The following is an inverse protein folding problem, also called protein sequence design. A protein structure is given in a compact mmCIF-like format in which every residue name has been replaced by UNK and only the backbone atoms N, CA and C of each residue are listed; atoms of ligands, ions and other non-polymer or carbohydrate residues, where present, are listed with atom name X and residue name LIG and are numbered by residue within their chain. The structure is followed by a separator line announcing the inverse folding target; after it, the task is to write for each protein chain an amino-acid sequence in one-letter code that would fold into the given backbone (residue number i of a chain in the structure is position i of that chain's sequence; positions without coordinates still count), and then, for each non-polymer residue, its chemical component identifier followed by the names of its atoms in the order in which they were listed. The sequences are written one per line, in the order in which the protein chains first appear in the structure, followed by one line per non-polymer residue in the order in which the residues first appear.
data_IF_251117288404
#
_entry.id   IF_251117288404
#
_cell.length_a   1.000
_cell.length_b   1.000
_cell.length_c   1.000
_cell.angle_alpha   90.00
_cell.angle_beta   90.00
_cell.angle_gamma   90.00
#
_symmetry.space_group_name_H-M   'P 1'
#
loop_
_entity.id
_entity.type
_entity.pdbx_description
1 polymer ?
#
# COMPACT_ATOMS: atom_id res chain seq x y z
N UNK A 1 -0.71 -29.03 -27.48
CA UNK A 1 -0.16 -29.20 -25.98
C UNK A 1 0.41 -27.67 -26.26
N UNK A 2 0.48 -26.51 -25.62
CA UNK A 2 1.36 -25.28 -25.91
C UNK A 2 2.81 -26.08 -26.01
N UNK A 3 3.69 -25.07 -27.14
CA UNK A 3 4.82 -24.71 -26.25
C UNK A 3 5.41 -24.20 -24.95
N UNK A 4 6.51 -24.64 -24.72
CA UNK A 4 6.98 -24.53 -23.35
C UNK A 4 8.14 -23.07 -23.62
N UNK A 5 8.60 -21.93 -23.13
CA UNK A 5 9.22 -21.10 -23.60
C UNK A 5 10.56 -21.48 -23.07
N UNK A 6 11.53 -20.47 -24.44
CA UNK A 6 13.05 -20.80 -24.01
C UNK A 6 13.34 -20.88 -22.26
N UNK A 7 14.55 -22.01 -21.93
CA UNK A 7 14.84 -22.17 -20.74
C UNK A 7 13.86 -22.42 -20.08
N UNK A 8 12.77 -22.96 -20.22
CA UNK A 8 11.82 -23.54 -19.03
C UNK A 8 11.66 -25.03 -18.70
N UNK A 9 11.63 -25.35 -18.16
CA UNK A 9 11.29 -26.99 -17.28
C UNK A 9 9.99 -27.27 -16.46
N UNK A 10 9.69 -28.30 -17.25
CA UNK A 10 8.33 -28.65 -16.39
C UNK A 10 8.40 -30.14 -16.71
N UNK A 11 7.94 -30.71 -15.19
CA UNK A 11 8.13 -32.31 -14.59
C UNK A 11 6.63 -32.23 -14.14
N UNK A 12 5.93 -33.24 -14.66
CA UNK A 12 4.77 -33.64 -15.25
C UNK A 12 4.73 -35.37 -14.96
N UNK A 13 3.36 -36.36 -14.63
CA UNK A 13 3.54 -37.52 -14.60
C UNK A 13 3.86 -38.14 -15.92
N UNK A 14 3.90 -37.51 -16.77
CA UNK A 14 4.27 -38.06 -18.47
C UNK A 14 6.08 -37.85 -18.68
N UNK A 15 6.79 -37.30 -17.80
CA UNK A 15 7.99 -36.99 -17.78
C UNK A 15 8.67 -35.26 -17.13
N UNK A 16 9.98 -35.26 -17.57
CA UNK A 16 10.18 -33.71 -17.54
C UNK A 16 10.65 -33.22 -19.24
N UNK A 17 9.66 -32.61 -19.41
CA UNK A 17 9.59 -31.37 -20.55
C UNK A 17 10.60 -30.47 -20.20
N UNK A 18 12.02 -30.28 -21.40
CA UNK A 18 12.43 -29.24 -21.39
C UNK A 18 11.63 -28.38 -22.48
N UNK A 19 11.43 -26.88 -22.42
CA UNK A 19 11.52 -25.97 -23.30
C UNK A 19 13.26 -25.88 -24.36
N UNK A 20 13.13 -25.18 -25.11
CA UNK A 20 14.09 -24.47 -25.89
C UNK A 20 14.90 -24.68 -25.16
N UNK A 21 16.49 -24.48 -25.42
CA UNK A 21 17.73 -23.78 -24.83
C UNK A 21 17.48 -22.38 -24.94
N UNK A 22 17.60 -21.39 -24.19
CA UNK A 22 17.91 -19.76 -24.53
C UNK A 22 18.98 -19.96 -25.18
N UNK A 23 18.51 -19.18 -26.52
CA UNK A 23 19.80 -18.86 -27.60
C UNK A 23 21.00 -18.09 -26.79
N UNK A 24 22.35 -18.52 -26.64
CA UNK A 24 23.25 -18.09 -26.33
C UNK A 24 23.47 -17.09 -27.56
N UNK A 25 22.58 -16.14 -27.75
CA UNK A 25 22.97 -15.24 -29.01
C UNK A 25 23.02 -14.22 -28.00
N UNK A 26 24.79 -14.00 -27.06
CA UNK A 26 25.38 -13.24 -26.74
C UNK A 26 24.88 -11.85 -27.45
N UNK A 27 24.38 -11.25 -27.65
CA UNK A 27 23.89 -9.84 -28.58
C UNK A 27 23.09 -9.34 -27.89
N UNK A 28 22.27 -8.86 -26.85
CA UNK A 28 21.76 -7.99 -26.39
C UNK A 28 22.01 -6.65 -27.20
N UNK A 29 21.86 -6.26 -28.67
CA UNK A 29 22.23 -5.27 -29.38
C UNK A 29 22.05 -4.14 -28.42
N UNK A 30 23.00 -3.22 -28.14
CA UNK A 30 23.67 -2.29 -29.19
C UNK A 30 24.80 -2.84 -30.17
N UNK A 31 24.77 -3.38 -31.14
CA UNK A 31 25.64 -3.59 -32.37
C UNK A 31 27.40 -3.69 -31.85
N UNK A 32 27.76 -4.76 -31.77
CA UNK A 32 29.23 -4.89 -32.20
C UNK A 32 30.43 -5.58 -31.82
N UNK A 33 30.45 -6.58 -31.44
CA UNK A 33 32.03 -7.44 -31.54
C UNK A 33 33.53 -6.18 -31.30
N UNK A 34 34.20 -6.67 -30.38
CA UNK A 34 35.99 -6.85 -30.42
C UNK A 34 36.05 -7.11 -29.24
N UNK A 35 36.76 -8.15 -28.97
CA UNK A 35 36.88 -9.02 -27.72
C UNK A 35 38.44 -8.60 -27.12
N UNK A 36 38.55 -8.53 -26.02
CA UNK A 36 39.25 -8.87 -24.79
C UNK A 36 39.14 -9.20 -23.72
N UNK A 37 39.24 -10.58 -23.07
CA UNK A 37 38.17 -11.60 -22.28
C UNK A 37 38.63 -10.96 -20.60
N UNK A 38 37.66 -11.23 -19.78
CA UNK A 38 37.64 -11.00 -18.80
C UNK A 38 35.86 -11.43 -18.89
N UNK A 39 35.48 -12.37 -17.79
CA UNK A 39 34.21 -12.27 -17.19
C UNK A 39 34.00 -11.22 -16.38
N UNK A 40 32.85 -10.40 -17.12
CA UNK A 40 32.57 -9.15 -16.17
C UNK A 40 32.17 -9.52 -14.33
N UNK A 41 33.34 -9.71 -13.46
CA UNK A 41 32.38 -9.39 -12.13
C UNK A 41 31.65 -8.17 -13.18
N UNK A 42 29.78 -8.93 -12.60
CA UNK A 42 29.00 -7.61 -12.62
C UNK A 42 29.48 -6.89 -11.36
N UNK A 43 30.27 -5.78 -11.13
CA UNK A 43 30.78 -4.69 -10.02
C UNK A 43 28.96 -4.27 -10.04
N UNK A 44 28.69 -4.71 -9.12
CA UNK A 44 27.69 -4.34 -8.08
C UNK A 44 28.81 -3.16 -7.22
N UNK A 45 29.59 -2.78 -8.07
CA UNK A 45 30.33 -1.87 -7.17
C UNK A 45 30.21 -0.65 -8.04
N UNK A 46 28.99 0.14 -8.75
CA UNK A 46 28.57 0.97 -8.95
C UNK A 46 27.43 1.78 -8.47
N UNK A 47 26.59 0.74 -7.64
CA UNK A 47 25.52 0.78 -6.67
C UNK A 47 26.09 1.27 -5.55
N UNK A 48 26.42 2.51 -4.50
CA UNK A 48 26.57 2.31 -3.57
C UNK A 48 25.54 2.03 -2.75
N UNK A 49 24.90 0.49 -2.31
CA UNK A 49 23.99 0.45 -1.08
C UNK A 49 24.44 0.20 -0.06
N UNK A 50 25.49 1.60 0.52
CA UNK A 50 25.38 1.35 1.69
C UNK A 50 24.73 2.25 2.01
N UNK A 51 24.74 1.98 3.73
CA UNK A 51 23.41 2.61 4.23
C UNK A 51 24.16 4.54 4.05
N UNK A 52 25.21 4.64 4.27
CA UNK A 52 25.85 6.48 3.49
C UNK A 52 25.99 6.76 2.51
N UNK A 53 25.40 6.30 1.87
CA UNK A 53 25.18 6.51 0.17
C UNK A 53 24.48 7.61 -0.33
N UNK A 54 25.08 8.88 -0.78
CA UNK A 54 24.85 9.72 -1.18
C UNK A 54 23.98 10.17 -1.92
N UNK A 55 23.10 9.03 -2.39
CA UNK A 55 21.91 8.47 -3.50
C UNK A 55 20.03 8.82 -2.33
N UNK A 56 20.48 8.79 -1.51
CA UNK A 56 19.40 9.16 -0.39
C UNK A 56 19.17 10.06 0.77
N UNK A 57 20.22 10.87 0.50
CA UNK A 57 20.25 12.22 1.80
C UNK A 57 19.56 13.78 0.97
N UNK A 58 19.19 13.25 -0.39
CA UNK A 58 18.20 14.41 -0.52
C UNK A 58 16.73 14.50 -0.40
N UNK A 59 16.57 13.88 0.71
CA UNK A 59 15.42 14.40 1.27
C UNK A 59 15.24 15.90 1.68
N UNK A 60 14.53 16.89 0.26
CA UNK A 60 14.21 18.37 0.73
C UNK A 60 12.65 17.72 1.81
N UNK A 61 13.22 18.64 2.77
CA UNK A 61 11.40 18.73 3.84
C UNK A 61 10.63 19.33 2.55
N UNK A 62 10.39 18.62 1.99
CA UNK A 62 8.52 18.64 0.98
C UNK A 62 8.21 18.34 2.14
N UNK A 63 7.58 19.47 2.65
CA UNK A 63 6.26 19.78 3.38
C UNK A 63 5.55 19.83 2.44
N UNK A 64 5.11 18.34 1.47
CA UNK A 64 3.53 18.35 0.58
C UNK A 64 2.33 18.71 1.19
N UNK A 65 2.00 20.09 0.70
CA UNK A 65 0.61 20.31 1.41
C UNK A 65 -0.05 19.49 0.99
N UNK A 66 -0.77 18.78 1.90
CA UNK A 66 -1.67 17.76 2.14
C UNK A 66 -3.33 18.53 1.85
N UNK A 67 -3.69 18.07 0.73
CA UNK A 67 -5.02 18.59 -0.27
C UNK A 67 -5.69 17.80 -0.02
N UNK A 68 -6.61 17.87 1.09
CA UNK A 68 -8.05 16.59 0.98
C UNK A 68 -9.51 17.74 0.48
N UNK A 69 -9.79 17.01 -0.74
CA UNK A 69 -11.11 17.10 -1.80
C UNK A 69 -12.48 16.78 -0.43
N UNK A 70 -13.56 17.36 -0.60
CA UNK A 70 -14.20 17.19 0.20
C UNK A 70 -14.80 15.77 -0.82
N UNK A 71 -15.97 15.08 0.19
CA UNK A 71 -16.68 14.26 -0.91
C UNK A 71 -17.70 14.16 -1.48
N UNK A 72 -18.19 15.46 -1.41
CA UNK A 72 -19.88 15.93 -2.30
C UNK A 72 -19.16 17.02 -2.80
N UNK A 73 -18.71 18.20 -2.59
CA UNK A 73 -18.21 19.37 -3.51
C UNK A 73 -16.77 19.45 -3.82
N UNK A 74 -16.48 20.75 -4.36
CA UNK A 74 -15.18 20.80 -4.64
C UNK A 74 -14.53 21.92 -3.86
N UNK A 75 -14.89 21.75 -2.93
CA UNK A 75 -13.85 22.69 -1.54
C UNK A 75 -12.65 21.09 -1.35
N UNK A 76 -11.73 21.64 -0.12
CA UNK A 76 -10.33 21.36 -0.14
C UNK A 76 -9.50 21.92 0.75
N UNK A 77 -9.34 21.27 1.50
CA UNK A 77 -9.05 21.08 3.42
C UNK A 77 -7.30 20.58 3.36
N UNK A 78 -6.68 21.39 4.56
CA UNK A 78 -5.75 20.75 4.83
C UNK A 78 -5.01 19.98 6.13
N UNK A 79 -6.46 19.14 6.18
CA UNK A 79 -7.07 18.31 7.25
C UNK A 79 -7.74 17.65 7.03
N UNK A 80 -7.98 15.84 7.35
CA UNK A 80 -8.56 15.00 7.54
C UNK A 80 -10.07 15.56 8.45
N UNK A 81 -10.12 15.45 9.26
CA UNK A 81 -10.87 16.57 10.32
C UNK A 81 -11.70 17.04 9.89
N UNK A 82 -11.18 18.91 9.73
CA UNK A 82 -11.48 19.32 8.72
C UNK A 82 -12.32 19.75 7.58
N UNK A 83 -12.21 18.61 7.04
CA UNK A 83 -13.06 17.93 6.04
C UNK A 83 -14.36 17.06 6.52
N UNK A 84 -13.94 16.81 7.53
CA UNK A 84 -15.15 15.62 7.97
C UNK A 84 -16.38 16.23 8.87
N UNK A 85 -15.44 17.99 9.42
CA UNK A 85 -16.54 18.81 10.08
C UNK A 85 -17.05 19.68 8.86
N UNK A 86 -16.70 20.02 8.05
CA UNK A 86 -16.96 20.50 6.68
C UNK A 86 -18.63 19.92 6.29
N UNK A 87 -18.17 18.41 5.79
CA UNK A 87 -18.76 17.51 5.85
C UNK A 87 -20.31 17.34 6.21
N UNK A 88 -20.55 17.39 7.81
CA UNK A 88 -21.23 17.07 8.86
C UNK A 88 -22.09 18.36 8.71
N UNK A 89 -21.31 19.81 8.81
CA UNK A 89 -22.37 21.40 8.68
C UNK A 89 -22.65 21.42 7.31
N UNK A 90 -22.10 21.38 6.16
CA UNK A 90 -22.88 21.56 4.80
C UNK A 90 -23.89 20.55 4.65
N UNK A 91 -23.27 19.20 4.27
CA UNK A 91 -23.75 17.99 3.68
C UNK A 91 -24.89 16.49 4.73
N UNK A 92 -24.27 17.59 5.81
CA UNK A 92 -25.20 16.37 6.63
C UNK A 92 -24.84 15.33 7.27
N UNK A 93 -22.81 14.77 6.56
CA UNK A 93 -22.88 13.59 6.74
C UNK A 93 -21.38 13.48 7.55
N UNK A 94 -21.51 12.61 8.28
CA UNK A 94 -20.49 12.36 9.36
C UNK A 94 -19.90 11.32 9.23
N UNK A 95 -18.23 11.12 8.61
CA UNK A 95 -17.57 9.71 8.76
C UNK A 95 -17.18 9.04 9.52
N UNK A 96 -16.75 9.77 10.72
CA UNK A 96 -16.30 9.13 11.98
C UNK A 96 -17.87 8.70 12.60
N UNK A 97 -19.00 9.34 12.05
CA UNK A 97 -20.05 8.31 12.99
C UNK A 97 -20.25 7.12 11.95
N UNK A 98 -20.84 7.24 10.89
CA UNK A 98 -20.72 6.14 9.68
C UNK A 98 -19.90 4.60 9.74
N UNK A 99 -18.64 5.54 10.45
CA UNK A 99 -17.46 4.37 10.37
C UNK A 99 -18.26 3.39 11.69
N UNK A 100 -17.88 4.37 13.02
CA UNK A 100 -18.46 3.64 14.35
C UNK A 100 -19.77 3.25 13.75
N UNK A 101 -20.76 3.13 13.15
CA UNK A 101 -21.76 2.89 13.13
C UNK A 101 -22.00 0.82 12.32
N UNK A 102 -21.25 1.33 11.75
CA UNK A 102 -20.85 -0.09 10.77
C UNK A 102 -19.76 -0.97 11.32
N UNK A 103 -19.02 -0.49 12.11
CA UNK A 103 -17.63 -1.01 12.75
C UNK A 103 -16.94 -1.26 11.74
N UNK A 104 -16.75 -0.38 10.68
CA UNK A 104 -15.76 -0.20 9.76
C UNK A 104 -14.15 -0.09 9.87
N UNK A 105 -13.49 -1.48 9.37
CA UNK A 105 -12.09 -1.38 9.42
C UNK A 105 -11.56 -0.47 8.56
N UNK A 106 -10.06 -0.29 8.52
CA UNK A 106 -9.63 0.61 7.45
C UNK A 106 -9.54 0.59 5.93
N UNK A 107 -9.71 -1.02 5.85
CA UNK A 107 -10.15 -1.55 4.23
C UNK A 107 -11.66 -0.76 4.02
N UNK A 108 -12.75 -0.95 5.32
CA UNK A 108 -14.17 -1.01 4.40
C UNK A 108 -14.38 0.23 4.82
N UNK A 109 -13.05 1.21 5.17
CA UNK A 109 -13.57 2.78 5.26
C UNK A 109 -12.98 2.85 3.79
N UNK A 110 -12.00 2.66 3.38
CA UNK A 110 -11.43 3.18 2.03
C UNK A 110 -12.77 2.83 1.39
N UNK A 111 -13.30 1.76 1.09
CA UNK A 111 -14.25 1.21 0.13
C UNK A 111 -15.75 2.00 0.41
N UNK A 112 -15.73 2.76 1.67
CA UNK A 112 -16.61 3.59 1.44
C UNK A 112 -16.74 4.83 1.37
N UNK A 113 -15.55 5.69 1.38
CA UNK A 113 -15.23 6.56 0.89
C UNK A 113 -14.83 6.50 -0.80
N UNK A 114 -14.40 5.69 -1.56
CA UNK A 114 -15.05 5.26 -2.94
C UNK A 114 -15.78 4.96 -3.36
N UNK A 115 -16.85 4.62 -2.42
CA UNK A 115 -18.03 4.42 -3.06
C UNK A 115 -18.69 5.89 -3.26
N UNK A 116 -18.83 6.96 -2.07
CA UNK A 116 -19.24 8.12 -2.25
C UNK A 116 -18.82 9.01 -3.28
N UNK A 117 -17.45 8.98 -3.34
CA UNK A 117 -17.12 9.64 -4.84
C UNK A 117 -17.55 9.06 -6.11
N UNK A 118 -17.60 7.79 -6.33
CA UNK A 118 -18.39 7.07 -7.35
C UNK A 118 -19.34 7.56 -7.60
N UNK A 119 -20.33 7.61 -6.67
CA UNK A 119 -21.70 7.97 -6.75
C UNK A 119 -21.58 9.67 -7.38
N UNK A 120 -21.05 10.19 -6.37
CA UNK A 120 -21.09 12.10 -6.97
C UNK A 120 -20.33 12.24 -8.47
N UNK A 121 -19.49 11.38 -8.34
CA UNK A 121 -19.35 11.27 -9.82
C UNK A 121 -20.08 11.14 -10.63
N UNK A 122 -20.87 10.26 -10.17
CA UNK A 122 -22.20 9.90 -11.64
C UNK A 122 -23.41 10.61 -11.14
N UNK A 123 -23.36 11.48 -10.28
CA UNK A 123 -24.11 12.97 -10.17
C UNK A 123 -25.39 12.80 -9.32
N UNK A 124 -25.23 11.91 -8.32
CA UNK A 124 -25.74 11.48 -6.82
C UNK A 124 -25.17 12.09 -5.52
N UNK A 125 -25.62 13.81 -5.42
CA UNK A 125 -25.26 14.34 -4.34
C UNK A 125 -25.18 13.81 -3.37
N UNK A 126 -25.79 12.93 -2.57
CA UNK A 126 -25.96 11.89 -1.53
C UNK A 126 -26.16 10.69 -1.69
N UNK A 127 -25.42 10.14 -1.53
CA UNK A 127 -25.62 8.55 -1.78
C UNK A 127 -26.38 7.71 -0.74
N UNK A 128 -26.64 6.73 -0.58
CA UNK A 128 -27.34 5.99 0.82
C UNK A 128 -26.27 5.31 1.17
N UNK A 129 -25.71 5.08 2.19
CA UNK A 129 -24.54 4.66 3.01
C UNK A 129 -25.18 3.52 3.76
N UNK A 130 -26.59 3.84 4.01
CA UNK A 130 -27.05 2.57 5.31
C UNK A 130 -26.96 1.24 4.72
N UNK A 131 -26.97 0.99 3.82
CA UNK A 131 -26.49 -0.59 3.31
C UNK A 131 -25.28 -0.83 3.25
N UNK A 132 -24.13 -1.41 4.16
CA UNK A 132 -22.91 -1.77 3.63
C UNK A 132 -23.02 -2.79 2.89
N UNK A 133 -23.85 -3.52 2.41
CA UNK A 133 -24.17 -4.15 0.38
C UNK A 133 -24.10 -3.47 -0.53
N UNK A 134 -24.00 -1.69 -0.34
CA UNK A 134 -23.90 -0.90 -1.66
C UNK A 134 -22.42 -0.95 -1.68
N UNK A 135 -21.31 -0.87 -1.05
CA UNK A 135 -19.77 -0.97 -0.93
C UNK A 135 -18.88 -1.91 -0.65
N UNK A 136 -19.68 -2.65 -0.46
CA UNK A 136 -18.85 -4.10 -0.44
C UNK A 136 -17.90 -4.68 -0.42
N UNK A 137 -18.25 -4.55 -2.38
CA UNK A 137 -17.46 -4.73 -3.24
C UNK A 137 -15.91 -4.21 -3.56
N UNK A 138 -14.80 -5.57 -3.73
CA UNK A 138 -13.56 -5.06 -3.69
C UNK A 138 -12.85 -3.74 -4.97
N UNK A 139 -14.38 -3.76 -5.52
CA UNK A 139 -14.06 -2.69 -6.97
C UNK A 139 -13.91 -1.23 -6.43
N UNK A 140 -14.35 -1.17 -5.18
CA UNK A 140 -14.06 0.16 -4.45
C UNK A 140 -12.82 0.47 -3.10
N UNK A 141 -11.69 -1.07 -4.06
CA UNK A 141 -10.63 -0.54 -3.14
C UNK A 141 -9.67 -0.03 -3.86
N UNK A 142 -9.93 0.06 -4.86
CA UNK A 142 -9.21 1.25 -6.16
C UNK A 142 -9.76 2.74 -6.14
N UNK A 143 -8.78 3.52 -5.62
CA UNK A 143 -9.28 4.86 -5.78
C UNK A 143 -10.20 5.49 -6.67
N UNK A 144 -11.00 6.30 -6.44
CA UNK A 144 -11.92 6.67 -7.51
C UNK A 144 -11.15 8.16 -7.96
N UNK A 145 -10.67 8.87 -7.06
CA UNK A 145 -10.17 10.19 -7.48
C UNK A 145 -8.57 10.04 -7.04
N UNK A 146 -7.43 10.33 -8.39
CA UNK A 146 -5.77 10.53 -8.13
C UNK A 146 -5.93 11.24 -7.37
N UNK A 147 -4.78 10.74 -6.53
CA UNK A 147 -4.12 11.13 -5.12
C UNK A 147 -4.91 11.67 -4.32
N UNK A 148 -6.02 10.89 -4.00
CA UNK A 148 -6.72 11.00 -3.09
C UNK A 148 -6.20 11.02 -1.28
N UNK A 149 -5.65 12.13 -1.02
CA UNK A 149 -5.34 12.75 0.05
C UNK A 149 -6.01 12.06 1.43
N UNK A 150 -6.92 11.98 1.42
CA UNK A 150 -8.33 11.43 2.18
C UNK A 150 -7.64 9.80 2.81
N UNK A 151 -7.65 9.12 1.56
CA UNK A 151 -7.48 7.78 2.09
C UNK A 151 -6.16 7.28 2.79
N UNK A 152 -5.03 8.03 3.50
CA UNK A 152 -4.00 8.07 3.82
C UNK A 152 -4.36 8.91 5.25
N UNK A 153 -5.21 9.65 5.35
CA UNK A 153 -5.84 9.93 6.52
C UNK A 153 -6.76 9.72 7.26
N UNK A 154 -7.79 8.72 7.14
CA UNK A 154 -8.83 8.07 7.85
C UNK A 154 -8.79 7.74 9.06
N UNK A 155 -7.77 7.48 9.50
CA UNK A 155 -7.26 6.92 11.00
C UNK A 155 -7.44 8.15 11.69
N UNK A 156 -6.90 9.33 11.18
CA UNK A 156 -6.88 10.88 11.93
C UNK A 156 -8.57 10.86 12.00
N UNK A 157 -9.05 10.87 11.32
CA UNK A 157 -10.84 11.29 11.78
C UNK A 157 -11.50 10.09 12.64
N UNK A 158 -11.18 8.82 12.35
CA UNK A 158 -11.88 7.83 13.70
C UNK A 158 -11.88 8.15 15.04
N UNK A 159 -12.55 8.18 15.65
CA UNK A 159 -12.09 8.84 16.97
C UNK A 159 -12.63 7.38 17.74
N UNK A 160 -12.64 6.03 17.40
CA UNK A 160 -12.29 5.00 18.26
C UNK A 160 -11.51 4.76 19.06
N UNK A 161 -11.26 4.26 20.03
CA UNK A 161 -10.16 3.56 20.76
C UNK A 161 -9.17 2.92 20.20
N UNK A 162 -8.21 3.17 19.86
CA UNK A 162 -7.30 2.21 19.25
C UNK A 162 -7.17 0.92 20.63
N UNK A 163 -7.33 -0.41 19.57
CA UNK A 163 -7.20 -1.70 21.34
C UNK A 163 -5.63 -1.18 21.29
N UNK A 164 -5.05 -1.14 22.49
CA UNK A 164 -4.21 -1.17 23.33
C UNK A 164 -3.05 -2.95 22.57
N UNK A 165 -2.19 -2.53 21.67
CA UNK A 165 -1.39 -3.53 21.68
C UNK A 165 -1.37 -4.36 22.69
N UNK A 166 -1.08 -5.57 23.19
CA UNK A 166 -0.59 -6.43 24.28
C UNK A 166 0.81 -6.24 24.09
N UNK A 167 1.52 -4.78 24.84
CA UNK A 167 2.64 -4.98 24.94
C UNK A 167 3.24 -6.80 25.66
N UNK A 168 3.86 -7.74 24.53
CA UNK A 168 4.67 -8.42 25.14
C UNK A 168 5.73 -8.27 26.37
N UNK A 169 5.91 -8.47 27.68
CA UNK A 169 6.20 -8.38 28.63
C UNK A 169 7.79 -8.98 28.52
N UNK A 170 9.08 -7.98 28.30
CA UNK A 170 10.16 -9.05 28.67
C UNK A 170 10.38 -9.73 30.04
N UNK A 171 10.74 -11.07 29.33
CA UNK A 171 11.44 -12.11 30.74
C UNK A 171 11.07 -11.98 31.82
N UNK A 172 10.39 -13.09 32.50
CA UNK A 172 11.02 -13.61 33.71
C UNK A 172 12.10 -14.35 33.76
N UNK A 173 12.99 -13.46 33.81
CA UNK A 173 13.96 -14.07 34.28
C UNK A 173 13.67 -15.09 35.82
N UNK A 174 14.01 -16.08 35.79
CA UNK A 174 13.97 -16.79 36.89
C UNK A 174 14.93 -17.05 37.52
N UNK A 175 15.04 -16.03 38.23
CA UNK A 175 16.58 -16.79 39.54
C UNK A 175 16.67 -17.77 40.00
N UNK A 176 17.14 -18.62 39.44
CA UNK A 176 18.02 -20.17 39.72
C UNK A 176 19.45 -19.40 40.51
N UNK A 177 19.74 -20.08 41.73
CA UNK A 177 20.17 -20.53 42.45
C UNK A 177 21.51 -19.43 43.50
N UNK A 178 21.37 -19.36 44.42
CA UNK A 178 22.63 -19.81 45.48
C UNK A 178 21.76 -20.44 47.00
N UNK A 179 21.85 -21.86 47.44
CA UNK A 179 21.76 -22.67 48.27
C UNK A 179 23.31 -22.49 48.71
N UNK A 180 24.10 -21.70 49.66
CA UNK A 180 25.31 -22.62 50.12
C UNK A 180 25.62 -21.71 51.66
N UNK A 181 26.05 -21.87 52.76
CA UNK A 181 25.97 -22.16 53.71
C UNK A 181 25.92 -20.77 54.54
N UNK A 182 25.88 -20.92 56.17
CA UNK A 182 26.36 -21.00 56.96
C UNK A 182 25.46 -20.88 58.08
#
# INVERSE_FOLDING_TARGET
MPDLPHGWRMRNAEGEKVGPPVEEDGNYQVWGDDESGSEPDIELAGLDLKPDSEGWDDVEDDTEDVNIKCLFCDEVFSGASAMNEHSAKTHDFDLAKVQAQHDLDFYSSMKLVNYIRAQVQQGDAKPDVSDAKAWADDKYLQPTLEDDALLFSLDDIDERPVPEEEQTKPGATSSIDAVINQ
#
